data_IF_957723289030
#
_entry.id   IF_957723289030
#
_cell.length_a   1.000
_cell.length_b   1.000
_cell.length_c   1.000
_cell.angle_alpha   90.00
_cell.angle_beta   90.00
_cell.angle_gamma   90.00
#
_symmetry.space_group_name_H-M   'P 1'
#
loop_
_entity.id
_entity.type
_entity.pdbx_description
1 polymer ?
#
# COMPACT_ATOMS: atom_id res chain seq x y z
N UNK A 1 18.05 -13.10 4.20
CA UNK A 1 17.76 -13.16 5.97
C UNK A 1 16.38 -13.59 6.32
N UNK A 2 15.67 -12.63 6.53
CA UNK A 2 14.37 -13.54 6.71
C UNK A 2 13.56 -14.62 6.63
N UNK A 3 13.73 -14.32 5.17
CA UNK A 3 13.39 -15.53 3.93
C UNK A 3 14.00 -16.06 3.77
N UNK A 4 15.57 -16.63 3.56
CA UNK A 4 16.67 -17.39 3.34
C UNK A 4 16.35 -18.39 5.11
N UNK A 5 15.98 -17.85 6.36
CA UNK A 5 15.85 -18.48 7.49
C UNK A 5 14.33 -18.99 7.52
N UNK A 6 13.24 -18.40 7.03
CA UNK A 6 11.69 -19.22 6.89
C UNK A 6 12.11 -20.80 5.68
N UNK A 7 12.93 -20.33 4.40
CA UNK A 7 13.03 -21.25 3.51
C UNK A 7 14.23 -22.46 4.14
N UNK A 8 14.97 -22.22 4.94
CA UNK A 8 16.23 -22.79 5.98
C UNK A 8 15.42 -23.71 6.65
N UNK A 9 14.34 -23.05 7.48
CA UNK A 9 13.31 -23.61 8.62
C UNK A 9 12.45 -24.99 8.39
N UNK A 10 11.54 -24.76 7.12
CA UNK A 10 10.93 -25.43 6.07
C UNK A 10 10.97 -26.42 5.39
N UNK A 11 10.68 -27.68 5.28
CA UNK A 11 10.95 -29.05 4.58
C UNK A 11 9.61 -29.22 3.91
N UNK A 12 9.54 -28.06 3.03
CA UNK A 12 8.22 -27.75 2.03
C UNK A 12 8.59 -27.25 0.90
N UNK A 13 7.81 -27.50 0.00
CA UNK A 13 7.61 -26.77 -1.30
C UNK A 13 8.55 -25.54 -1.17
N UNK A 14 9.09 -25.04 -2.14
CA UNK A 14 8.65 -23.21 -2.40
C UNK A 14 7.48 -22.37 -2.70
N UNK A 15 6.82 -22.95 -3.10
CA UNK A 15 5.20 -22.75 -3.66
C UNK A 15 4.22 -22.40 -2.58
N UNK A 16 4.83 -23.30 -1.19
CA UNK A 16 3.76 -23.47 -0.29
C UNK A 16 4.42 -22.39 0.96
N UNK A 17 5.78 -22.59 0.98
CA UNK A 17 6.43 -21.23 1.66
C UNK A 17 5.89 -19.73 1.03
N UNK A 18 6.13 -19.42 -0.33
CA UNK A 18 5.23 -18.30 -0.78
C UNK A 18 4.04 -18.16 -0.70
N UNK A 19 3.39 -19.20 -0.91
CA UNK A 19 1.50 -18.56 -0.63
C UNK A 19 1.38 -18.98 1.09
N UNK A 20 2.01 -19.21 1.88
CA UNK A 20 1.95 -18.95 2.89
C UNK A 20 2.46 -17.65 3.39
N UNK A 21 3.32 -17.03 2.72
CA UNK A 21 4.00 -15.92 3.47
C UNK A 21 3.28 -14.84 2.57
N UNK A 22 2.66 -15.56 1.44
CA UNK A 22 1.18 -14.15 0.48
C UNK A 22 -0.06 -14.10 1.61
N UNK A 23 -0.23 -15.17 1.71
CA UNK A 23 -1.46 -15.59 3.00
C UNK A 23 -1.52 -14.97 3.90
N UNK A 24 0.04 -14.78 4.75
CA UNK A 24 0.38 -14.14 6.09
C UNK A 24 0.37 -12.35 5.91
N UNK A 25 0.48 -11.82 4.67
CA UNK A 25 0.65 -10.39 4.33
C UNK A 25 -0.76 -10.27 3.79
N UNK A 26 -1.89 -11.14 3.51
CA UNK A 26 -3.36 -10.37 3.43
C UNK A 26 -4.25 -10.53 4.76
N UNK A 27 -3.75 -11.69 5.89
CA UNK A 27 -4.40 -11.95 7.05
C UNK A 27 -3.67 -9.98 8.07
N UNK A 28 -2.37 -10.34 7.35
CA UNK A 28 -1.98 -9.08 8.69
C UNK A 28 -2.27 -7.99 8.37
N UNK A 29 -2.47 -7.33 7.09
CA UNK A 29 -3.46 -6.46 6.19
C UNK A 29 -4.70 -6.18 7.45
N UNK A 30 -5.52 -7.30 7.12
CA UNK A 30 -6.95 -7.59 7.43
C UNK A 30 -7.04 -7.32 9.33
N UNK A 31 -5.82 -8.04 9.60
CA UNK A 31 -5.83 -7.46 11.15
C UNK A 31 -6.09 -6.00 11.53
N UNK A 32 -4.61 -5.40 11.06
CA UNK A 32 -4.70 -3.94 11.14
C UNK A 32 -5.56 -2.71 10.79
N UNK A 33 -6.20 -3.61 9.69
CA UNK A 33 -7.61 -2.52 9.01
C UNK A 33 -8.48 -2.97 10.08
N UNK A 34 -9.09 -3.53 10.45
CA UNK A 34 -10.00 -4.27 11.88
C UNK A 34 -9.54 -3.05 13.09
N UNK A 35 -8.07 -2.77 13.12
CA UNK A 35 -7.75 -2.77 14.55
C UNK A 35 -7.84 -0.76 14.37
N UNK A 36 -7.19 -0.49 12.99
CA UNK A 36 -6.82 0.83 13.17
C UNK A 36 -8.05 1.75 12.73
N UNK A 37 -8.83 0.99 11.59
CA UNK A 37 -9.94 1.86 10.77
C UNK A 37 -10.80 2.53 12.24
N UNK A 38 -11.46 4.07 11.91
CA UNK A 38 -12.25 4.04 12.78
C UNK A 38 -13.54 3.30 12.22
N UNK A 39 -13.68 3.00 11.10
CA UNK A 39 -14.35 1.97 10.34
C UNK A 39 -14.13 1.19 9.48
N UNK A 40 -14.68 0.33 9.02
CA UNK A 40 -14.19 -0.36 8.11
C UNK A 40 -14.89 -0.40 6.35
N UNK A 41 -13.86 0.23 5.92
CA UNK A 41 -14.15 0.67 4.27
C UNK A 41 -15.32 0.01 3.27
N UNK A 42 -15.68 0.44 2.71
CA UNK A 42 -16.58 -0.52 1.85
C UNK A 42 -15.36 -0.54 0.74
N UNK A 43 -14.39 -0.28 0.50
CA UNK A 43 -13.64 -0.30 -0.62
C UNK A 43 -12.46 -0.71 0.09
N UNK A 44 -11.44 -1.66 -0.62
CA UNK A 44 -10.15 -1.38 -0.40
C UNK A 44 -9.25 -1.66 -1.71
N UNK A 45 -8.74 -0.40 -1.66
CA UNK A 45 -8.18 -0.25 -3.24
C UNK A 45 -6.67 -0.55 -3.29
N UNK A 46 -6.12 -1.46 -4.16
CA UNK A 46 -4.45 -1.94 -4.02
C UNK A 46 -4.21 -1.51 -5.21
N UNK A 47 -3.16 -0.78 -4.99
CA UNK A 47 -2.11 -0.32 -6.01
C UNK A 47 -0.53 -0.73 -5.69
N UNK A 48 -0.06 -0.41 -6.94
CA UNK A 48 1.59 -0.26 -6.95
C UNK A 48 1.59 -2.37 -7.45
N UNK A 49 3.14 -2.50 -6.79
CA UNK A 49 3.20 -4.09 -7.69
C UNK A 49 2.62 -5.11 -6.78
N UNK A 50 2.05 -4.71 -5.71
CA UNK A 50 1.18 -6.10 -5.02
C UNK A 50 0.19 -5.96 -5.65
N UNK A 51 -0.40 -5.21 -6.35
CA UNK A 51 -1.95 -5.52 -7.35
C UNK A 51 -2.13 -6.16 -8.32
N UNK A 52 -0.84 -6.75 -8.69
CA UNK A 52 -0.20 -7.59 -9.80
C UNK A 52 0.07 -8.85 -9.11
N UNK A 53 -0.31 -9.52 -8.10
CA UNK A 53 -0.01 -10.79 -7.33
C UNK A 53 -2.22 -10.79 -7.41
N UNK A 54 -2.27 -11.90 -8.42
CA UNK A 54 -4.19 -11.99 -7.94
C UNK A 54 -4.11 -13.38 -6.88
N UNK A 55 -3.39 -14.13 -6.29
CA UNK A 55 -3.07 -14.88 -5.22
C UNK A 55 -3.30 -13.62 -3.58
N UNK A 56 -2.79 -12.63 -3.54
CA UNK A 56 -2.75 -11.46 -2.72
C UNK A 56 -4.37 -11.15 -2.66
N UNK A 57 -4.73 -10.87 -3.91
CA UNK A 57 -5.80 -10.01 -3.81
C UNK A 57 -6.96 -11.16 -3.42
N UNK A 58 -7.24 -12.27 -3.78
CA UNK A 58 -7.68 -12.96 -3.56
C UNK A 58 -7.75 -13.52 -2.01
N UNK A 59 -6.98 -13.65 -1.69
CA UNK A 59 -6.05 -13.58 -0.11
C UNK A 59 -6.74 -12.75 0.48
N UNK A 60 -7.03 -11.29 -0.03
CA UNK A 60 -7.26 -9.72 0.59
C UNK A 60 -8.67 -10.28 0.75
N UNK A 61 -9.47 -10.46 -0.28
CA UNK A 61 -10.88 -10.29 -0.56
C UNK A 61 -11.39 -11.84 0.58
N UNK A 62 -10.66 -12.82 0.68
CA UNK A 62 -11.02 -13.94 1.27
C UNK A 62 -11.24 -13.56 3.09
N UNK A 63 -9.81 -12.87 3.49
CA UNK A 63 -9.98 -12.34 4.68
C UNK A 63 -10.60 -11.22 4.71
N UNK A 64 -11.25 -10.18 4.00
CA UNK A 64 -12.31 -9.07 4.02
C UNK A 64 -13.33 -9.25 3.13
N UNK A 65 -14.12 -9.89 3.81
CA UNK A 65 -15.19 -10.46 2.78
C UNK A 65 -16.52 -9.21 3.06
N UNK A 66 -16.27 -8.15 4.08
CA UNK A 66 -17.30 -7.34 4.91
C UNK A 66 -16.64 -6.02 3.89
N UNK A 67 -15.62 -6.27 2.88
CA UNK A 67 -14.54 -4.95 2.01
C UNK A 67 -14.56 -5.51 0.90
N UNK A 68 -15.04 -4.50 -0.31
CA UNK A 68 -14.59 -4.85 -1.77
C UNK A 68 -12.90 -4.76 -1.98
N UNK A 69 -12.61 -5.07 -2.60
CA UNK A 69 -11.03 -5.11 -3.12
C UNK A 69 -10.71 -5.14 -4.20
N UNK A 70 -10.12 -3.92 -5.06
CA UNK A 70 -10.40 -3.57 -6.10
C UNK A 70 -8.62 -2.98 -6.54
N UNK A 71 -8.12 -3.37 -7.81
CA UNK A 71 -7.26 -2.16 -8.18
C UNK A 71 -7.29 -1.12 -8.72
N UNK A 72 -6.11 -0.54 -8.89
CA UNK A 72 -6.10 1.23 -8.98
C UNK A 72 -6.61 1.22 -10.20
N UNK A 73 -6.52 0.18 -11.11
CA UNK A 73 -6.62 -0.04 -12.29
C UNK A 73 -8.41 0.24 -13.08
N UNK A 74 -9.00 -0.61 -12.09
CA UNK A 74 -10.87 -0.63 -11.65
C UNK A 74 -11.35 0.64 -11.93
N UNK A 75 -10.45 1.44 -11.21
CA UNK A 75 -11.00 2.91 -10.99
C UNK A 75 -10.56 4.07 -12.33
N UNK A 76 -9.81 3.86 -12.80
CA UNK A 76 -9.03 4.29 -14.07
C UNK A 76 -8.04 5.11 -13.89
N UNK A 77 -6.98 4.58 -12.89
CA UNK A 77 -6.12 4.93 -12.73
C UNK A 77 -4.83 4.51 -12.52
N UNK A 78 -3.68 4.37 -13.65
CA UNK A 78 -2.91 3.80 -13.55
C UNK A 78 -1.95 3.48 -12.37
N UNK A 79 -1.11 2.20 -11.92
CA UNK A 79 -0.60 2.15 -10.55
C UNK A 79 1.36 2.67 -10.93
N UNK A 80 1.52 2.50 -11.90
CA UNK A 80 2.98 2.98 -12.44
C UNK A 80 2.55 4.39 -12.70
N UNK A 81 1.95 4.73 -12.91
CA UNK A 81 1.91 6.33 -13.33
C UNK A 81 1.72 7.28 -11.84
N UNK A 82 1.30 6.59 -10.61
CA UNK A 82 0.99 6.88 -9.26
C UNK A 82 2.35 8.10 -8.75
N UNK A 83 3.15 7.35 -9.03
CA UNK A 83 4.28 8.65 -7.95
C UNK A 83 5.01 9.68 -8.72
N UNK A 84 4.86 9.58 -10.53
CA UNK A 84 4.66 10.53 -11.46
C UNK A 84 3.74 11.64 -11.31
N UNK A 85 2.47 11.32 -11.05
CA UNK A 85 1.48 12.41 -10.17
C UNK A 85 1.43 12.64 -8.88
N UNK A 86 2.03 12.22 -8.21
CA UNK A 86 1.87 12.47 -6.97
C UNK A 86 3.33 13.74 -7.05
N UNK A 87 4.40 13.35 -7.33
CA UNK A 87 5.57 14.44 -7.83
C UNK A 87 5.28 15.57 -8.12
N UNK A 88 4.54 15.20 -9.51
CA UNK A 88 3.54 16.55 -10.11
C UNK A 88 2.98 17.26 -9.68
N UNK A 89 2.10 16.84 -8.60
CA UNK A 89 1.43 17.51 -7.63
C UNK A 89 1.95 18.50 -6.37
N UNK A 90 2.90 17.79 -5.91
CA UNK A 90 3.93 18.45 -5.03
C UNK A 90 4.73 19.36 -5.40
N UNK A 91 5.17 19.34 -6.69
CA UNK A 91 6.34 20.24 -7.43
C UNK A 91 4.92 21.33 -7.56
N UNK A 92 4.16 20.93 -8.35
CA UNK A 92 3.11 22.30 -8.35
C UNK A 92 2.74 22.88 -7.00
N UNK A 93 2.44 22.05 -6.36
CA UNK A 93 2.28 22.82 -4.49
C UNK A 93 3.25 23.69 -4.02
N UNK A 94 4.47 22.78 -4.55
CA UNK A 94 5.96 23.98 -4.08
C UNK A 94 6.13 25.30 -4.85
N UNK A 95 6.13 25.08 -6.26
CA UNK A 95 5.87 26.28 -6.82
C UNK A 95 5.22 27.73 -6.76
N UNK A 96 3.88 27.06 -6.02
CA UNK A 96 3.06 28.29 -5.57
C UNK A 96 3.07 28.46 -4.19
N UNK A 97 4.09 28.19 -3.60
CA UNK A 97 4.20 28.11 -1.77
C UNK A 97 3.20 27.18 -0.92
N UNK A 98 2.41 26.09 -1.29
CA UNK A 98 1.63 25.73 -0.79
C UNK A 98 2.34 24.27 0.67
N UNK A 99 1.81 24.54 1.74
CA UNK A 99 2.20 23.17 2.36
C UNK A 99 2.10 22.12 1.89
N UNK A 100 2.85 21.17 1.66
CA UNK A 100 2.69 20.05 0.81
C UNK A 100 2.86 18.87 1.54
N UNK A 101 3.39 18.78 3.15
CA UNK A 101 3.62 17.53 4.07
C UNK A 101 2.24 17.49 4.63
N UNK A 102 1.83 16.66 5.42
CA UNK A 102 0.61 15.99 6.20
C UNK A 102 1.61 15.59 7.73
N UNK A 103 1.23 16.89 8.44
CA UNK A 103 1.62 16.92 9.60
C UNK A 103 0.87 15.44 10.37
N UNK A 104 -0.27 15.51 10.36
CA UNK A 104 -1.64 14.50 11.05
C UNK A 104 -0.18 13.13 10.99
N UNK A 105 -0.01 12.78 9.22
CA UNK A 105 0.09 11.35 9.15
C UNK A 105 1.73 11.28 9.33
N UNK A 106 2.53 12.24 9.52
CA UNK A 106 4.02 11.92 9.96
C UNK A 106 5.00 12.46 11.11
N UNK A 107 3.85 12.68 11.64
CA UNK A 107 4.42 13.74 13.19
C UNK A 107 4.81 14.64 12.83
N UNK A 108 5.09 15.39 12.06
CA UNK A 108 5.77 16.92 11.41
C UNK A 108 4.81 18.00 12.35
N UNK A 109 5.64 19.02 13.53
CA UNK A 109 4.93 19.58 14.50
C UNK A 109 4.37 20.89 13.28
N UNK A 110 4.37 20.88 12.00
CA UNK A 110 3.47 21.89 11.03
C UNK A 110 3.90 21.75 10.04
N UNK A 111 2.92 22.96 9.00
CA UNK A 111 2.81 22.38 7.53
C UNK A 111 4.22 23.20 7.13
N UNK A 112 4.69 22.55 5.88
CA UNK A 112 5.81 23.31 5.62
C UNK A 112 5.68 23.11 3.82
N UNK A 113 6.37 23.32 2.77
CA UNK A 113 6.32 23.74 1.77
C UNK A 113 7.78 22.24 1.53
N UNK A 114 7.33 21.56 1.12
CA UNK A 114 8.92 20.30 0.96
C UNK A 114 8.91 20.26 -0.42
N UNK A 115 10.35 20.33 -0.86
CA UNK A 115 10.99 20.80 -2.52
C UNK A 115 12.16 21.34 -2.27
N UNK A 116 12.79 21.70 -3.29
CA UNK A 116 13.99 23.01 -3.59
C UNK A 116 13.81 22.78 -4.97
N UNK A 117 13.68 24.15 -5.07
CA UNK A 117 14.05 25.07 -6.23
C UNK A 117 15.24 25.34 -7.08
N UNK A 118 16.01 24.63 -7.77
CA UNK A 118 17.30 25.10 -7.86
C UNK A 118 17.34 25.83 -8.99
N UNK A 119 17.88 27.34 -9.69
CA UNK A 119 17.64 28.12 -10.61
C UNK A 119 19.54 28.37 -11.03
#
# INVERSE_FOLDING_TARGET
AYVDALLASCDCPLTDVLTTATRFTAESIAVELRRFAPRMPARLVVGGGGSRNPTLLRFLQEALPECRVQIQEDLGYDSDAKEAVAFALLANEALFGVCNNAPSATGASHGVVMGRINL
#
